data_IF_075589471160
#
_entry.id   IF_075589471160
#
_cell.length_a   1.000
_cell.length_b   1.000
_cell.length_c   1.000
_cell.angle_alpha   90.00
_cell.angle_beta   90.00
_cell.angle_gamma   90.00
#
_symmetry.space_group_name_H-M   'P 1'
#
loop_
_entity.id
_entity.type
_entity.pdbx_description
1 polymer ?
#
# COMPACT_ATOMS: atom_id res chain seq x y z
N UNK A 1 4.79 16.58 -32.52
CA UNK A 1 5.50 15.52 -31.02
C UNK A 1 4.34 15.90 -30.05
N UNK A 2 3.89 14.37 -30.02
CA UNK A 2 3.06 14.26 -28.77
C UNK A 2 3.56 14.35 -27.13
N UNK A 3 3.65 15.39 -26.62
CA UNK A 3 4.37 15.82 -25.41
C UNK A 3 3.37 14.52 -24.19
N UNK A 4 3.99 13.49 -24.04
CA UNK A 4 3.28 13.05 -23.44
C UNK A 4 3.45 14.14 -21.84
N UNK A 5 2.32 14.26 -21.44
CA UNK A 5 2.30 14.76 -20.08
C UNK A 5 2.16 13.97 -19.07
N UNK A 6 3.63 14.17 -18.65
CA UNK A 6 3.97 12.65 -17.04
C UNK A 6 3.09 13.70 -16.34
N UNK A 7 2.45 13.06 -16.06
CA UNK A 7 1.78 13.23 -14.36
C UNK A 7 2.78 13.42 -13.42
N UNK A 8 2.72 14.52 -13.10
CA UNK A 8 3.35 15.23 -11.60
C UNK A 8 2.94 13.91 -10.47
N UNK A 9 4.10 13.68 -9.63
CA UNK A 9 4.32 12.71 -8.84
C UNK A 9 3.22 13.51 -7.75
N UNK A 10 2.68 13.00 -6.71
CA UNK A 10 1.80 13.68 -6.02
C UNK A 10 1.95 13.24 -4.81
N UNK A 11 2.35 14.11 -3.27
CA UNK A 11 2.76 13.50 -2.29
C UNK A 11 1.11 14.54 -1.17
N UNK A 12 0.86 13.77 -0.15
CA UNK A 12 0.23 14.21 0.83
C UNK A 12 1.00 14.32 1.61
N UNK A 13 1.25 15.31 2.24
CA UNK A 13 1.49 15.83 3.51
C UNK A 13 0.84 16.04 4.74
N UNK A 14 0.81 15.44 5.78
CA UNK A 14 -0.19 15.86 6.66
C UNK A 14 0.76 15.93 8.53
N UNK A 15 -0.02 17.19 8.74
CA UNK A 15 1.06 17.44 10.26
C UNK A 15 0.49 19.21 10.78
N UNK A 16 0.47 18.34 11.77
CA UNK A 16 -0.59 19.67 12.72
C UNK A 16 -0.04 20.95 12.79
N UNK A 17 0.99 21.02 12.95
CA UNK A 17 2.07 22.05 12.83
C UNK A 17 2.12 22.81 11.66
N UNK A 18 1.99 23.95 11.53
CA UNK A 18 1.64 24.48 10.33
C UNK A 18 3.67 25.13 10.62
N UNK A 19 4.46 25.27 10.79
CA UNK A 19 5.64 25.71 10.34
C UNK A 19 6.04 24.55 10.10
N UNK A 20 5.80 23.30 10.20
CA UNK A 20 6.79 21.51 10.19
C UNK A 20 6.03 21.52 8.46
N UNK A 21 4.73 21.97 8.52
CA UNK A 21 4.18 21.47 7.34
C UNK A 21 4.45 22.33 5.84
N UNK A 22 4.37 23.38 6.35
CA UNK A 22 5.09 24.54 5.26
C UNK A 22 6.24 24.19 4.94
N UNK A 23 7.40 23.83 6.27
CA UNK A 23 8.90 23.17 5.75
C UNK A 23 8.77 21.89 4.86
N UNK A 24 7.90 20.99 5.34
CA UNK A 24 7.76 19.88 4.40
C UNK A 24 7.14 20.30 3.27
N UNK A 25 6.19 21.30 3.03
CA UNK A 25 5.69 21.35 1.56
C UNK A 25 7.00 22.06 0.36
N UNK A 26 7.84 22.70 1.03
CA UNK A 26 8.53 23.79 0.37
C UNK A 26 9.91 22.42 0.09
N UNK A 27 10.23 21.56 1.13
CA UNK A 27 11.36 20.56 0.78
C UNK A 27 10.74 19.23 -0.76
N UNK A 28 9.56 19.38 -0.60
CA UNK A 28 8.89 18.21 -1.80
C UNK A 28 8.64 19.03 -2.69
N UNK A 29 8.18 20.69 -3.11
CA UNK A 29 8.17 21.13 -3.75
C UNK A 29 9.74 21.79 -4.92
N UNK A 30 10.91 21.77 -3.47
CA UNK A 30 11.98 21.82 -4.10
C UNK A 30 12.53 20.68 -4.94
N UNK A 31 12.01 19.64 -4.50
CA UNK A 31 12.13 17.76 -5.26
C UNK A 31 11.36 17.88 -6.40
N UNK A 32 10.62 18.92 -6.90
CA UNK A 32 9.55 18.75 -8.03
C UNK A 32 8.22 18.09 -8.18
N UNK A 33 7.78 17.61 -6.77
CA UNK A 33 6.60 17.07 -6.26
C UNK A 33 5.46 17.60 -6.41
N UNK A 34 4.23 17.47 -6.74
CA UNK A 34 3.15 17.95 -6.34
C UNK A 34 2.59 17.70 -4.83
N UNK A 35 2.35 18.58 -4.36
CA UNK A 35 1.94 18.29 -3.20
C UNK A 35 1.13 19.04 -2.09
N UNK A 36 0.26 18.34 -1.88
CA UNK A 36 -1.26 18.58 -0.62
C UNK A 36 -0.69 18.58 0.38
N UNK A 37 -1.14 19.63 1.35
CA UNK A 37 -1.11 19.58 2.71
C UNK A 37 -2.32 19.69 3.52
N UNK A 38 -2.78 18.68 4.51
CA UNK A 38 -3.89 18.75 5.64
C UNK A 38 -3.18 18.84 6.92
N UNK A 39 -3.99 19.29 7.82
CA UNK A 39 -3.68 19.49 9.59
C UNK A 39 -3.88 18.68 10.62
N UNK A 40 -4.72 17.32 10.34
CA UNK A 40 -4.96 16.48 10.64
C UNK A 40 -5.22 15.07 9.89
N UNK A 41 -5.16 14.12 10.58
CA UNK A 41 -5.59 12.51 10.27
C UNK A 41 -6.45 12.73 9.59
N UNK A 42 -7.71 13.16 10.12
CA UNK A 42 -9.19 13.15 9.78
C UNK A 42 -9.41 13.54 8.64
N UNK A 43 -8.73 14.96 7.94
CA UNK A 43 -8.78 15.48 6.69
C UNK A 43 -7.89 14.73 5.84
N UNK A 44 -6.64 13.95 6.28
CA UNK A 44 -6.12 13.18 5.40
C UNK A 44 -7.14 12.15 4.80
N UNK A 45 -7.89 11.35 5.91
CA UNK A 45 -8.82 10.11 5.33
C UNK A 45 -9.68 10.59 4.35
N UNK A 46 -10.42 11.91 4.61
CA UNK A 46 -11.47 12.63 3.89
C UNK A 46 -10.84 12.85 2.57
N UNK A 47 -9.72 13.71 2.74
CA UNK A 47 -9.50 13.84 1.04
C UNK A 47 -9.02 12.35 0.61
N UNK A 48 -8.51 11.35 1.18
CA UNK A 48 -8.38 10.24 0.44
C UNK A 48 -9.51 8.98 0.51
N UNK A 49 -11.02 9.90 0.49
CA UNK A 49 -12.19 9.06 0.27
C UNK A 49 -12.42 8.31 1.25
N UNK A 50 -11.18 7.93 2.03
CA UNK A 50 -11.62 7.21 3.28
C UNK A 50 -12.90 7.62 4.31
N UNK A 51 -13.93 7.69 4.27
CA UNK A 51 -15.21 8.34 4.96
C UNK A 51 -15.45 7.27 6.01
N UNK A 52 -15.08 7.65 7.17
CA UNK A 52 -15.20 6.98 8.76
C UNK A 52 -16.85 7.13 8.78
N UNK A 53 -17.86 7.85 8.15
CA UNK A 53 -19.53 7.59 8.29
C UNK A 53 -19.77 7.16 6.83
N UNK A 54 -20.48 6.39 6.62
CA UNK A 54 -21.83 6.63 6.03
C UNK A 54 -22.69 7.78 6.16
N UNK A 55 -22.98 8.51 5.49
CA UNK A 55 -24.15 9.23 5.30
C UNK A 55 -23.91 10.80 5.32
N UNK A 56 -22.38 11.21 4.73
CA UNK A 56 -22.72 12.28 3.79
C UNK A 56 -21.33 12.84 2.63
N UNK A 57 -22.44 12.93 1.93
CA UNK A 57 -21.52 13.06 0.20
C UNK A 57 -21.30 14.87 0.83
N UNK A 58 -19.82 14.74 1.40
CA UNK A 58 -19.57 16.08 1.37
C UNK A 58 -17.93 16.12 0.61
N UNK A 59 -18.21 15.75 -0.83
CA UNK A 59 -17.56 16.30 -1.74
C UNK A 59 -16.51 17.80 -1.30
N UNK A 60 -15.62 17.78 -0.34
CA UNK A 60 -14.75 18.71 -0.64
C UNK A 60 -13.73 19.28 -1.70
N UNK A 61 -14.72 19.76 -1.99
CA UNK A 61 -13.91 20.31 -3.93
C UNK A 61 -13.64 19.41 -4.82
N UNK A 62 -14.02 19.10 -5.57
CA UNK A 62 -14.19 18.27 -6.78
C UNK A 62 -13.44 19.08 -8.26
N UNK A 63 -12.70 20.39 -7.67
CA UNK A 63 -11.86 21.02 -8.59
C UNK A 63 -10.69 21.10 -8.36
N UNK A 64 -10.26 20.12 -7.70
CA UNK A 64 -8.68 20.29 -7.67
C UNK A 64 -8.33 18.71 -8.61
N UNK A 65 -8.10 18.61 -9.69
CA UNK A 65 -7.73 17.86 -10.56
C UNK A 65 -7.82 16.77 -9.79
N UNK A 66 -8.26 15.02 -10.11
CA UNK A 66 -8.02 13.89 -9.44
C UNK A 66 -6.42 13.17 -9.46
N UNK A 67 -5.98 13.91 -8.85
CA UNK A 67 -4.03 13.57 -8.82
C UNK A 67 -4.04 12.52 -7.92
N UNK A 68 -4.35 11.33 -8.17
CA UNK A 68 -3.72 9.74 -7.75
C UNK A 68 -2.73 10.34 -6.38
N UNK A 69 -3.13 10.03 -5.21
CA UNK A 69 -1.56 10.06 -4.38
C UNK A 69 -0.67 9.26 -4.46
N UNK A 70 0.58 9.54 -5.11
CA UNK A 70 1.25 8.95 -5.22
C UNK A 70 2.33 7.96 -3.59
N UNK A 71 2.08 9.42 -2.43
CA UNK A 71 3.19 8.93 -1.46
C UNK A 71 2.08 9.85 -0.22
N UNK A 72 2.32 9.37 1.20
CA UNK A 72 1.87 10.09 2.12
C UNK A 72 3.13 10.24 3.42
N UNK A 73 3.03 11.57 3.26
CA UNK A 73 3.94 11.89 4.72
C UNK A 73 3.13 12.46 5.95
N UNK A 74 3.46 11.55 6.99
CA UNK A 74 2.00 12.36 8.08
C UNK A 74 3.40 12.23 9.70
N UNK A 75 2.99 13.10 10.19
CA UNK A 75 3.40 13.48 11.35
C UNK A 75 2.82 12.64 12.09
N UNK A 76 3.47 11.61 13.77
CA UNK A 76 3.54 10.70 13.99
C UNK A 76 2.67 11.63 15.40
N UNK A 77 2.46 12.28 15.60
CA UNK A 77 1.89 12.90 17.22
C UNK A 77 1.00 14.34 16.66
N UNK A 78 -0.19 13.61 16.11
CA UNK A 78 -1.48 14.83 16.09
C UNK A 78 -2.23 14.38 17.05
N UNK A 79 -3.13 15.45 17.21
CA UNK A 79 -4.45 15.60 18.02
C UNK A 79 -5.32 14.71 17.54
N UNK A 80 -6.22 13.83 18.39
CA UNK A 80 -7.39 13.48 17.49
C UNK A 80 -6.88 12.16 17.41
N UNK A 81 -6.14 11.97 15.89
CA UNK A 81 -6.02 10.59 15.64
C UNK A 81 -4.34 11.10 15.16
N UNK A 82 -3.13 9.76 15.61
CA UNK A 82 -1.57 9.74 15.22
C UNK A 82 -1.81 9.29 13.82
N UNK A 83 0.10 9.85 13.56
CA UNK A 83 0.11 9.01 12.62
C UNK A 83 0.13 7.85 12.08
N UNK A 84 0.35 6.97 13.51
CA UNK A 84 0.24 5.59 13.54
C UNK A 84 -1.62 4.82 13.43
N UNK A 85 -2.22 5.70 13.82
CA UNK A 85 -3.87 5.17 13.40
C UNK A 85 -4.26 5.55 12.10
N UNK A 86 -3.60 6.77 11.23
CA UNK A 86 -3.66 7.07 10.23
C UNK A 86 -3.07 6.00 9.29
N UNK A 87 -2.36 5.41 9.55
CA UNK A 87 -1.17 5.01 8.61
C UNK A 87 -1.93 3.47 8.70
N UNK A 88 -2.56 3.01 9.68
CA UNK A 88 -3.31 1.11 9.98
C UNK A 88 -4.48 1.54 8.99
N UNK A 89 -5.37 2.61 9.09
CA UNK A 89 -6.42 2.94 8.35
C UNK A 89 -6.48 2.71 6.60
N UNK A 90 -4.99 3.25 6.26
CA UNK A 90 -4.30 3.54 5.03
C UNK A 90 -3.90 2.27 4.62
N UNK A 91 -3.62 1.52 5.64
CA UNK A 91 -3.32 0.05 4.86
C UNK A 91 -3.87 -1.34 5.38
N UNK A 92 -5.31 -1.33 5.82
CA UNK A 92 -6.10 -1.68 6.24
C UNK A 92 -7.44 -1.78 4.91
N UNK A 93 -6.90 -0.07 4.17
CA UNK A 93 -8.05 0.04 2.79
C UNK A 93 -7.42 -0.91 1.84
N UNK A 94 -8.37 -1.66 1.07
CA UNK A 94 -7.97 -2.40 -0.39
C UNK A 94 -7.29 -1.49 -1.18
N UNK A 95 -8.16 -0.29 -1.86
CA UNK A 95 -7.59 1.35 -2.40
C UNK A 95 -6.40 1.65 -1.88
N UNK A 96 -6.24 1.58 -0.82
CA UNK A 96 -5.02 2.50 -0.56
C UNK A 96 -3.45 1.63 0.28
N UNK A 97 -3.64 0.45 0.78
CA UNK A 97 -2.70 0.13 1.55
C UNK A 97 -1.06 -0.05 0.36
N UNK A 98 -1.37 0.01 -0.92
CA UNK A 98 -0.16 0.71 -1.82
C UNK A 98 0.44 1.38 -2.24
N UNK A 99 -0.26 2.80 -1.47
CA UNK A 99 0.84 3.94 -1.13
C UNK A 99 1.90 3.75 -0.25
N UNK A 100 2.75 3.89 -0.72
CA UNK A 100 3.67 4.43 0.35
C UNK A 100 3.54 5.71 1.81
N UNK A 101 3.68 4.91 2.75
CA UNK A 101 3.57 6.25 4.13
C UNK A 101 5.22 6.49 4.54
N UNK A 102 5.09 7.46 4.66
CA UNK A 102 6.51 7.92 5.66
C UNK A 102 5.96 8.81 7.01
N UNK A 103 6.34 8.31 8.11
CA UNK A 103 6.02 8.68 9.00
C UNK A 103 7.25 9.81 9.65
N UNK A 104 6.67 10.97 10.16
CA UNK A 104 7.65 12.06 10.75
C UNK A 104 7.57 12.13 12.26
N UNK A 105 8.83 12.30 13.51
CA UNK A 105 8.27 12.35 14.31
C UNK A 105 9.88 13.12 15.21
N UNK A 106 8.81 13.97 16.04
CA UNK A 106 9.96 14.84 16.42
C UNK A 106 10.51 13.84 17.93
N UNK A 107 10.12 12.47 18.22
CA UNK A 107 10.94 12.03 18.84
C UNK A 107 11.78 10.48 18.97
N UNK A 108 12.71 10.51 19.27
CA UNK A 108 13.80 9.09 18.94
C UNK A 108 12.77 7.59 19.60
N UNK A 109 11.76 7.23 19.43
CA UNK A 109 11.50 6.31 20.28
C UNK A 109 12.20 5.17 19.25
N UNK A 110 12.87 3.85 19.76
CA UNK A 110 12.52 2.77 18.82
C UNK A 110 11.59 2.14 19.01
N UNK A 111 11.25 1.55 20.04
CA UNK A 111 9.48 0.83 19.60
C UNK A 111 8.49 1.61 19.09
N UNK A 112 8.65 2.68 18.92
CA UNK A 112 7.29 3.41 18.21
C UNK A 112 8.03 2.93 16.43
N UNK A 113 8.80 3.70 16.03
CA UNK A 113 9.53 3.30 15.09
C UNK A 113 9.49 1.80 14.29
N UNK A 114 9.64 0.80 14.94
CA UNK A 114 9.69 -0.46 14.85
C UNK A 114 8.05 -0.55 14.76
N UNK A 115 7.03 -0.34 15.12
CA UNK A 115 5.93 -0.75 15.07
C UNK A 115 5.79 -0.13 14.07
N UNK A 116 5.52 1.18 13.71
CA UNK A 116 5.15 1.98 12.38
C UNK A 116 5.57 1.07 11.29
N UNK A 117 7.16 0.48 11.18
CA UNK A 117 7.43 -0.05 10.00
C UNK A 117 6.74 -1.20 9.86
N UNK A 118 6.61 -1.81 11.08
CA UNK A 118 5.66 -3.20 11.20
C UNK A 118 4.25 -3.28 10.64
N UNK A 119 3.61 -2.41 10.86
CA UNK A 119 1.99 -2.32 10.53
C UNK A 119 2.42 -1.87 9.00
N UNK A 120 3.62 -1.07 8.49
CA UNK A 120 3.87 -1.70 7.18
C UNK A 120 4.49 0.09 6.25
N UNK A 121 4.81 0.74 7.45
CA UNK A 121 5.33 1.84 6.86
C UNK A 121 6.61 1.94 6.04
N UNK A 122 6.74 2.37 5.03
CA UNK A 122 7.42 2.87 3.81
C UNK A 122 9.07 2.80 4.20
N UNK A 123 8.95 4.46 5.30
CA UNK A 123 10.29 4.77 5.84
C UNK A 123 9.84 5.35 7.29
N UNK A 124 10.49 5.84 8.04
CA UNK A 124 10.60 6.88 9.37
C UNK A 124 11.54 7.96 9.19
N UNK A 125 11.01 9.22 9.95
CA UNK A 125 11.72 10.28 9.74
C UNK A 125 12.11 10.75 11.26
N UNK A 126 13.07 10.87 11.38
CA UNK A 126 13.51 12.45 12.85
C UNK A 126 13.02 14.25 12.08
N UNK A 127 12.21 14.56 12.97
CA UNK A 127 12.28 15.79 12.99
C UNK A 127 13.27 16.45 13.43
N UNK A 128 14.07 17.77 12.56
CA UNK A 128 13.39 18.67 11.70
C UNK A 128 14.04 17.39 10.34
N UNK A 129 12.67 17.64 9.18
CA UNK A 129 13.14 17.12 7.99
C UNK A 129 14.09 17.86 7.14
N UNK A 130 15.00 17.21 6.30
CA UNK A 130 16.22 17.87 5.49
C UNK A 130 15.68 17.27 4.33
N UNK A 131 16.16 17.99 3.34
CA UNK A 131 16.43 17.94 1.76
C UNK A 131 17.28 16.19 1.83
N UNK A 132 18.03 16.32 2.73
CA UNK A 132 18.69 14.66 2.53
C UNK A 132 17.47 13.55 2.65
N UNK A 133 16.65 13.70 3.23
CA UNK A 133 15.99 12.68 3.63
C UNK A 133 14.93 12.21 2.41
N UNK A 134 14.92 13.63 1.81
CA UNK A 134 13.83 13.44 0.13
C UNK A 134 14.54 11.98 -0.79
N UNK A 135 15.78 12.48 -1.06
CA UNK A 135 16.64 10.75 -1.30
C UNK A 135 16.25 9.53 -0.83
N UNK A 136 16.01 9.47 0.33
CA UNK A 136 14.91 8.12 0.79
C UNK A 136 13.45 7.87 0.07
N UNK A 137 13.62 8.82 -0.33
CA UNK A 137 11.82 8.61 -1.24
C UNK A 137 11.71 8.71 -2.75
N UNK A 138 13.00 8.41 -3.20
CA UNK A 138 13.19 8.36 -4.55
C UNK A 138 12.93 7.43 -5.00
N UNK A 139 13.74 5.46 -4.30
CA UNK A 139 12.87 4.55 -4.51
C UNK A 139 11.51 3.70 -4.92
N UNK A 140 10.48 4.97 -4.40
CA UNK A 140 8.89 4.87 -3.77
C UNK A 140 8.14 5.52 -5.08
N UNK A 141 9.16 6.31 -6.00
CA UNK A 141 8.80 7.52 -7.00
C UNK A 141 8.64 5.99 -8.31
N UNK A 142 10.34 5.70 -8.24
CA UNK A 142 10.38 4.75 -9.32
C UNK A 142 9.44 3.32 -9.15
N UNK A 143 9.20 2.99 -7.95
CA UNK A 143 7.89 1.30 -7.50
C UNK A 143 6.69 1.90 -8.15
N UNK A 144 6.45 3.23 -8.01
CA UNK A 144 4.74 3.71 -8.19
C UNK A 144 5.04 3.51 -9.87
N UNK A 145 5.65 4.21 -10.93
CA UNK A 145 5.79 4.55 -12.22
C UNK A 145 5.88 3.07 -12.92
N UNK A 146 6.40 1.90 -12.35
CA UNK A 146 6.82 0.46 -12.49
C UNK A 146 5.53 -0.45 -12.68
N UNK A 147 4.47 -0.07 -11.64
CA UNK A 147 3.44 -0.63 -11.39
C UNK A 147 1.90 -0.56 -12.26
N UNK A 148 2.10 1.00 -12.79
CA UNK A 148 1.57 1.68 -13.52
C UNK A 148 1.40 0.93 -15.36
N UNK A 149 2.79 0.57 -15.62
CA UNK A 149 3.17 0.27 -16.44
C UNK A 149 3.06 -1.29 -16.98
N UNK A 150 3.31 -2.25 -15.60
CA UNK A 150 3.20 -3.69 -15.82
C UNK A 150 1.10 -4.08 -15.53
N UNK A 151 0.13 -2.58 -14.75
CA UNK A 151 -0.86 -3.17 -15.38
C UNK A 151 -1.69 -2.59 -16.83
N UNK A 152 -0.98 -1.71 -17.48
CA UNK A 152 -1.36 -1.10 -18.69
C UNK A 152 -0.99 -2.63 -19.75
N UNK A 153 0.27 -3.30 -20.02
CA UNK A 153 0.49 -4.54 -20.43
C UNK A 153 -0.80 -5.34 -20.53
N UNK A 154 -1.02 -5.85 -19.07
CA UNK A 154 -2.28 -6.97 -18.78
C UNK A 154 -3.43 -6.48 -19.15
N UNK A 155 -3.81 -5.31 -19.39
CA UNK A 155 -4.86 -5.03 -20.16
C UNK A 155 -5.38 -4.75 -21.45
N UNK A 156 -4.47 -4.67 -22.20
CA UNK A 156 -4.19 -4.84 -23.44
C UNK A 156 -4.26 -6.70 -24.29
N UNK A 157 -3.95 -7.22 -23.31
CA UNK A 157 -3.66 -8.83 -24.07
C UNK A 157 -5.34 -9.18 -23.34
N UNK A 158 -5.99 -8.53 -22.54
CA UNK A 158 -7.25 -9.39 -22.18
C UNK A 158 -8.24 -9.01 -22.83
N UNK A 159 -7.63 -7.68 -23.79
CA UNK A 159 -9.02 -7.18 -24.58
C UNK A 159 -8.52 -8.15 -26.25
N UNK A 160 -7.67 -8.75 -26.12
CA UNK A 160 -7.21 -9.51 -27.75
C UNK A 160 -8.28 -10.92 -27.87
N UNK A 161 -8.76 -11.79 -26.64
CA UNK A 161 -9.11 -12.79 -26.49
C UNK A 161 -10.63 -12.83 -26.30
N UNK A 162 -11.43 -11.22 -26.63
CA UNK A 162 -12.95 -11.41 -26.70
C UNK A 162 -13.38 -11.11 -28.19
N UNK A 163 -12.72 -11.17 -29.25
CA UNK A 163 -13.38 -11.54 -30.57
C UNK A 163 -12.56 -11.96 -31.54
N UNK A 164 -12.36 -13.56 -31.27
CA UNK A 164 -12.84 -14.28 -32.14
C UNK A 164 -13.13 -15.91 -31.74
N UNK A 165 -14.44 -16.04 -31.87
CA UNK A 165 -14.98 -17.26 -32.43
C UNK A 165 -16.69 -17.06 -32.73
N UNK A 166 -16.69 -17.04 -34.14
CA UNK A 166 -17.95 -17.61 -34.46
C UNK A 166 -17.98 -18.65 -34.89
N UNK A 167 -18.57 -19.54 -34.43
CA UNK A 167 -18.97 -20.80 -34.62
C UNK A 167 -18.42 -21.67 -36.56
N UNK A 168 -18.31 -22.72 -36.70
CA UNK A 168 -19.35 -23.55 -36.94
C UNK A 168 -18.97 -25.37 -36.51
N UNK A 169 -20.12 -25.77 -36.84
CA UNK A 169 -20.25 -27.11 -36.37
C UNK A 169 -20.02 -28.08 -37.37
N UNK A 170 -19.82 -29.34 -36.95
CA UNK A 170 -20.48 -30.06 -36.96
C UNK A 170 -19.53 -32.01 -37.40
N UNK A 171 -19.95 -32.82 -36.41
CA UNK A 171 -19.95 -34.46 -36.64
C UNK A 171 -18.58 -35.16 -36.76
N UNK A 172 -18.72 -35.84 -35.86
CA UNK A 172 -18.47 -37.64 -36.17
C UNK A 172 -16.93 -37.97 -35.93
N UNK A 173 -17.31 -39.28 -34.80
CA UNK A 173 -16.67 -40.42 -34.54
C UNK A 173 -15.67 -41.01 -34.60
N UNK A 174 -15.65 -42.14 -33.51
CA UNK A 174 -14.72 -43.41 -33.31
C UNK A 174 -13.57 -43.60 -31.91
N UNK A 175 -13.92 -43.79 -31.05
CA UNK A 175 -12.92 -45.23 -29.74
C UNK A 175 -12.20 -45.88 -31.07
N UNK A 176 -11.19 -46.63 -30.68
CA UNK A 176 -10.92 -47.18 -29.69
C UNK A 176 -9.92 -47.54 -29.22
N UNK A 177 -9.64 -48.33 -27.94
CA UNK A 177 -8.84 -49.02 -27.36
C UNK A 177 -7.02 -48.90 -27.59
N UNK A 178 -6.44 -49.04 -26.56
CA UNK A 178 -5.60 -50.16 -26.00
C UNK A 178 -4.38 -50.32 -25.29
N UNK A 179 -4.31 -50.89 -24.14
CA UNK A 179 -3.23 -51.45 -23.48
C UNK A 179 -1.67 -51.47 -23.45
N UNK A 180 -1.35 -51.10 -21.79
CA UNK A 180 0.31 -51.87 -21.34
C UNK A 180 1.19 -51.27 -21.69
N UNK A 181 2.46 -51.24 -21.38
CA UNK A 181 2.67 -51.93 -19.73
C UNK A 181 3.95 -50.90 -19.30
N UNK A 182 4.32 -50.84 -18.18
CA UNK A 182 5.39 -51.34 -17.10
C UNK A 182 6.62 -49.92 -17.31
N UNK A 183 7.15 -49.11 -16.54
CA UNK A 183 8.20 -49.39 -15.59
C UNK A 183 8.68 -48.72 -14.28
N UNK A 184 8.32 -49.04 -13.07
CA UNK A 184 8.92 -48.64 -11.65
C UNK A 184 9.95 -47.48 -11.95
N UNK A 185 10.29 -46.63 -10.41
CA UNK A 185 10.04 -46.99 -9.44
C UNK A 185 10.18 -46.11 -8.55
N UNK A 186 9.68 -46.53 -6.73
CA UNK A 186 10.14 -45.52 -5.70
C UNK A 186 10.35 -44.00 -6.00
N UNK A 187 10.06 -43.41 -5.00
CA UNK A 187 10.22 -43.75 -3.35
C UNK A 187 9.20 -42.55 -2.73
N UNK A 188 8.48 -43.34 -1.78
CA UNK A 188 7.69 -42.35 -0.51
C UNK A 188 8.10 -41.82 -0.01
N UNK A 189 7.77 -40.60 0.57
CA UNK A 189 7.04 -40.52 2.03
C UNK A 189 5.81 -39.42 2.19
N UNK A 190 5.35 -40.07 2.65
CA UNK A 190 3.75 -39.60 3.17
C UNK A 190 3.68 -38.93 4.62
N UNK A 191 3.12 -38.08 5.17
CA UNK A 191 2.34 -37.48 6.65
C UNK A 191 2.90 -37.40 7.67
N UNK A 192 2.63 -36.08 8.69
CA UNK A 192 1.26 -36.16 9.08
C UNK A 192 0.89 -34.73 9.67
N UNK A 193 -0.18 -34.17 9.57
CA UNK A 193 -1.18 -33.31 10.36
C UNK A 193 -1.30 -33.93 11.60
N UNK A 194 -1.32 -33.07 12.97
CA UNK A 194 -2.03 -33.38 13.63
C UNK A 194 -2.13 -32.32 14.77
N UNK A 195 -3.33 -31.55 14.94
CA UNK A 195 -4.01 -30.75 16.07
C UNK A 195 -4.12 -30.64 17.52
N UNK A 196 -4.56 -30.00 18.33
CA UNK A 196 -4.95 -29.85 19.70
C UNK A 196 -4.37 -30.01 21.17
N UNK A 197 -4.34 -28.87 21.59
CA UNK A 197 -4.78 -28.27 22.76
C UNK A 197 -4.91 -29.37 24.11
N UNK A 198 -4.17 -28.44 25.06
CA UNK A 198 -4.43 -28.42 26.82
C UNK A 198 -3.72 -28.43 27.40
N UNK A 199 -3.78 -26.90 28.41
CA UNK A 199 -3.70 -26.56 29.76
C UNK A 199 -3.25 -27.52 30.57
N UNK A 200 -2.60 -27.93 31.83
CA UNK A 200 -2.47 -26.74 33.08
C UNK A 200 -1.63 -26.24 33.81
N UNK A 201 -2.18 -25.28 34.98
CA UNK A 201 -1.78 -25.04 36.26
C UNK A 201 -0.33 -25.22 36.69
N UNK A 202 0.04 -23.59 37.33
CA UNK A 202 0.35 -22.77 38.37
C UNK A 202 1.27 -23.72 39.12
N UNK A 203 2.76 -23.52 39.73
CA UNK A 203 3.09 -23.50 41.46
C UNK A 203 4.50 -22.14 41.12
N UNK A 204 3.74 -21.28 42.26
CA UNK A 204 5.26 -20.39 42.42
C UNK A 204 5.95 -21.64 43.90
N UNK A 205 6.94 -21.20 44.84
CA UNK A 205 7.15 -20.65 45.97
C UNK A 205 8.22 -20.09 46.21
N UNK A 206 8.60 -19.26 47.34
CA UNK A 206 9.40 -18.25 47.23
C UNK A 206 10.86 -18.86 48.18
N UNK A 207 11.52 -17.86 48.68
CA UNK A 207 12.97 -17.32 49.55
C UNK A 207 14.61 -17.86 48.95
N UNK A 208 15.38 -16.78 48.99
CA UNK A 208 15.57 -16.00 50.68
C UNK A 208 16.05 -14.79 50.21
#
# INVERSE_FOLDING_TARGET
MAVAIETPFHVLAVDDSLPDRKLIERLLKTSSFQVTTVDSGSKALEFLGLHAHEDSPISVQADQQEAAVNLIITDYCMPGMTGYDLLKKIKESSCLRDIPVVIMSSENIPSRINRCLEEGADEFFLKPVRLSDMSKLKPHILKSRCKEQYQQEQHLQSNSESSNSSNPTNENSSNPTNENSSSTCSNSHKRKANDDEVLPHATRPKHN
#
